data_IF_068847049521
#
_entry.id   IF_068847049521
#
_cell.length_a   1.000
_cell.length_b   1.000
_cell.length_c   1.000
_cell.angle_alpha   90.00
_cell.angle_beta   90.00
_cell.angle_gamma   90.00
#
_symmetry.space_group_name_H-M   'P 1'
#
loop_
_entity.id
_entity.type
_entity.pdbx_description
1 polymer ?
#
# COMPACT_ATOMS: atom_id res chain seq x y z
N UNK A 1 -6.73 13.92 -5.69
CA UNK A 1 -6.41 14.70 -6.64
C UNK A 1 -5.37 14.00 -7.18
N UNK A 2 -5.27 14.59 -8.88
CA UNK A 2 -4.18 14.37 -9.45
C UNK A 2 -2.94 15.30 -9.78
N UNK A 3 -1.84 15.24 -9.40
CA UNK A 3 -0.24 15.67 -10.04
C UNK A 3 -0.31 15.47 -11.61
N UNK A 4 -0.78 16.29 -12.70
CA UNK A 4 -0.81 15.88 -14.38
C UNK A 4 0.28 17.14 -15.02
N UNK A 5 1.09 16.34 -15.56
CA UNK A 5 1.91 17.51 -16.65
C UNK A 5 3.28 17.12 -16.84
N UNK A 6 3.85 17.60 -17.98
CA UNK A 6 5.01 16.82 -18.61
C UNK A 6 5.89 16.95 -17.57
N UNK A 7 5.98 17.08 -16.26
CA UNK A 7 7.00 17.14 -15.26
C UNK A 7 6.64 15.89 -14.69
N UNK A 8 5.58 14.79 -15.01
CA UNK A 8 5.35 13.88 -14.13
C UNK A 8 5.63 12.94 -14.96
N UNK A 9 5.55 11.61 -14.84
CA UNK A 9 5.77 10.24 -15.56
C UNK A 9 4.99 10.03 -16.65
N UNK A 10 3.46 10.36 -15.91
CA UNK A 10 2.41 10.26 -16.80
C UNK A 10 1.88 11.19 -17.49
N UNK A 11 2.30 12.16 -17.67
CA UNK A 11 2.36 13.31 -18.76
C UNK A 11 1.12 14.03 -18.53
N UNK A 12 0.08 14.78 -19.22
CA UNK A 12 -0.82 15.42 -19.46
C UNK A 12 -2.37 13.94 -19.67
N UNK A 13 -1.82 12.77 -19.68
CA UNK A 13 -2.63 12.06 -18.99
C UNK A 13 -3.23 11.85 -17.40
N UNK A 14 -4.47 12.30 -17.65
CA UNK A 14 -5.22 12.59 -15.96
C UNK A 14 -5.36 11.22 -15.69
N UNK A 15 -5.46 9.97 -15.90
CA UNK A 15 -5.32 8.39 -15.33
C UNK A 15 -4.07 8.20 -15.11
N UNK A 16 -2.88 8.59 -15.62
CA UNK A 16 -1.83 8.63 -15.27
C UNK A 16 -1.00 9.41 -14.29
N UNK A 17 -1.92 10.47 -13.73
CA UNK A 17 -1.49 11.36 -12.93
C UNK A 17 -1.07 10.64 -11.05
N UNK A 18 -0.15 11.16 -10.78
CA UNK A 18 0.06 10.93 -9.35
C UNK A 18 -0.66 11.14 -8.53
N UNK A 19 -1.35 10.47 -8.15
CA UNK A 19 -2.40 10.20 -7.12
C UNK A 19 -1.60 11.30 -5.49
N UNK A 20 -2.37 12.11 -5.35
CA UNK A 20 -2.29 12.86 -3.96
C UNK A 20 -3.33 12.59 -3.02
N UNK A 21 -3.31 11.97 -1.87
CA UNK A 21 -4.02 11.38 -1.29
C UNK A 21 -4.75 12.81 0.12
N UNK A 22 -5.56 12.44 0.04
CA UNK A 22 -6.35 13.18 1.05
C UNK A 22 -5.98 13.16 2.10
N UNK A 23 -5.85 14.17 3.32
CA UNK A 23 -5.39 13.79 4.43
C UNK A 23 -6.78 13.41 5.22
N UNK A 24 -6.63 12.63 6.28
CA UNK A 24 -7.93 11.82 7.12
C UNK A 24 -8.02 12.80 7.91
N UNK A 25 -7.11 13.81 8.51
CA UNK A 25 -7.75 14.67 9.47
C UNK A 25 -8.23 15.74 9.42
N UNK A 26 -8.19 16.23 7.76
CA UNK A 26 -8.24 17.32 7.02
C UNK A 26 -8.69 17.50 5.46
N UNK A 27 -9.98 17.04 5.36
CA UNK A 27 -10.41 17.08 3.85
C UNK A 27 -9.92 17.84 3.03
N UNK A 28 -9.41 19.17 3.53
CA UNK A 28 -8.89 20.02 2.52
C UNK A 28 -7.10 20.13 2.03
N UNK A 29 -6.72 19.09 3.00
CA UNK A 29 -5.33 18.83 2.52
C UNK A 29 -4.79 17.51 1.88
N UNK A 30 -3.90 17.52 0.66
CA UNK A 30 -3.50 16.57 0.34
C UNK A 30 -2.31 16.80 -0.29
N UNK A 31 -1.57 15.18 -0.40
CA UNK A 31 -0.32 15.60 -0.87
C UNK A 31 0.03 14.08 -1.30
N UNK A 32 1.68 13.99 -1.59
CA UNK A 32 2.36 12.80 -2.07
C UNK A 32 3.49 13.30 -1.94
N UNK A 33 4.17 11.79 -2.33
CA UNK A 33 5.47 11.96 -2.90
C UNK A 33 6.07 11.22 -4.18
N UNK A 34 6.40 12.39 -5.19
CA UNK A 34 6.57 11.82 -6.54
C UNK A 34 7.44 12.51 -6.87
N UNK A 35 8.40 11.86 -8.19
CA UNK A 35 9.47 12.47 -9.00
C UNK A 35 8.89 14.18 -9.83
N UNK A 36 9.38 14.63 -10.00
CA UNK A 36 9.13 15.95 -10.93
C UNK A 36 10.28 16.13 -11.89
N UNK A 37 10.26 15.93 -12.99
CA UNK A 37 11.29 16.52 -14.12
C UNK A 37 11.35 17.71 -13.95
N UNK A 38 12.68 18.83 -14.33
CA UNK A 38 12.85 19.96 -13.97
C UNK A 38 12.56 20.53 -15.26
N UNK A 39 12.10 22.25 -14.80
CA UNK A 39 11.68 22.60 -16.01
C UNK A 39 10.72 22.53 -16.98
N UNK A 40 10.18 21.52 -16.41
CA UNK A 40 8.63 20.69 -17.20
C UNK A 40 7.54 21.08 -16.52
N UNK A 41 6.54 21.76 -17.43
CA UNK A 41 4.96 21.94 -16.94
C UNK A 41 4.12 21.06 -15.89
N UNK A 42 3.64 21.14 -14.45
CA UNK A 42 2.51 20.53 -13.67
C UNK A 42 1.37 21.32 -13.43
N UNK A 43 0.20 20.63 -12.81
CA UNK A 43 -0.68 21.25 -12.29
C UNK A 43 -1.74 20.34 -11.96
N UNK A 44 -2.55 20.67 -11.20
CA UNK A 44 -3.43 19.49 -10.84
C UNK A 44 -5.01 19.75 -10.89
N UNK A 45 -5.11 18.13 -10.58
CA UNK A 45 -6.55 18.24 -10.89
C UNK A 45 -7.81 17.11 -10.25
N UNK A 46 -8.96 17.17 -10.29
CA UNK A 46 -9.80 16.38 -9.46
C UNK A 46 -10.48 16.03 -10.63
N UNK A 47 -10.80 14.65 -10.95
CA UNK A 47 -11.38 13.61 -11.84
C UNK A 47 -10.72 13.31 -13.09
N UNK A 48 -11.33 13.34 -14.38
CA UNK A 48 -11.19 12.42 -15.62
C UNK A 48 -11.42 13.51 -16.90
N UNK A 49 -11.60 14.75 -16.76
CA UNK A 49 -12.47 15.60 -18.33
C UNK A 49 -11.50 16.64 -17.60
N UNK A 50 -11.10 17.06 -19.39
CA UNK A 50 -10.26 19.00 -19.41
C UNK A 50 -11.14 19.78 -19.97
N UNK A 51 -12.51 19.12 -20.09
CA UNK A 51 -13.71 20.26 -20.68
C UNK A 51 -14.19 20.59 -19.54
N UNK A 52 -13.37 20.67 -18.19
CA UNK A 52 -14.47 21.85 -16.86
C UNK A 52 -13.28 22.07 -16.12
N UNK A 53 -12.62 23.53 -16.71
CA UNK A 53 -11.63 23.80 -16.36
C UNK A 53 -11.81 24.08 -14.84
N UNK A 54 -12.69 24.22 -14.17
CA UNK A 54 -13.57 24.16 -12.65
C UNK A 54 -12.65 23.14 -11.82
N UNK A 55 -12.10 22.03 -12.69
CA UNK A 55 -11.52 20.71 -12.16
C UNK A 55 -10.36 20.42 -11.84
N UNK A 56 -9.40 22.10 -12.16
CA UNK A 56 -8.44 22.40 -12.26
C UNK A 56 -7.67 23.18 -11.14
N UNK A 57 -6.75 22.66 -10.04
CA UNK A 57 -6.18 23.51 -9.82
C UNK A 57 -4.72 24.51 -10.27
N UNK A 58 -4.44 25.75 -10.54
CA UNK A 58 -3.30 26.01 -11.20
C UNK A 58 -2.59 26.71 -10.15
N UNK A 59 -1.59 27.70 -11.33
CA UNK A 59 -0.67 28.57 -10.44
C UNK A 59 -1.21 30.11 -10.49
N UNK A 60 -1.71 30.58 -9.40
CA UNK A 60 -2.12 31.83 -9.20
C UNK A 60 -0.88 32.90 -9.57
N UNK A 61 0.33 32.55 -10.00
CA UNK A 61 1.37 33.78 -10.56
C UNK A 61 1.33 33.04 -11.94
N UNK A 62 2.12 34.29 -12.82
CA UNK A 62 2.61 33.98 -14.05
C UNK A 62 3.88 33.53 -14.41
N UNK A 63 4.37 33.36 -12.98
CA UNK A 63 5.67 32.78 -12.44
C UNK A 63 5.74 31.21 -12.38
N UNK A 64 6.17 30.47 -13.19
CA UNK A 64 6.14 29.20 -13.52
C UNK A 64 6.92 28.41 -11.70
N UNK A 65 7.98 29.27 -11.54
CA UNK A 65 8.37 29.00 -10.35
C UNK A 65 8.16 29.32 -9.41
N UNK A 66 7.07 30.44 -9.22
CA UNK A 66 6.49 30.50 -7.94
C UNK A 66 5.43 29.56 -7.05
N UNK A 67 5.78 28.86 -6.19
CA UNK A 67 5.17 28.12 -6.01
C UNK A 67 5.05 27.97 -4.77
N UNK A 68 3.43 29.12 -4.05
CA UNK A 68 3.17 29.68 -3.34
C UNK A 68 1.45 29.39 -2.98
N UNK A 69 0.55 29.49 -4.48
CA UNK A 69 -0.92 29.79 -4.38
C UNK A 69 -1.48 29.31 -5.22
N UNK A 70 -3.00 27.99 -5.30
CA UNK A 70 -3.08 27.72 -6.28
C UNK A 70 -4.43 28.74 -6.42
N UNK A 71 -4.97 28.38 -7.94
CA UNK A 71 -6.04 29.44 -8.18
C UNK A 71 -7.13 28.26 -8.42
N UNK A 72 -8.31 27.84 -8.71
CA UNK A 72 -9.40 26.95 -9.34
C UNK A 72 -9.60 27.32 -10.49
N UNK A 73 -9.77 26.46 -11.39
CA UNK A 73 -10.09 27.25 -13.19
C UNK A 73 -8.92 28.62 -13.32
N UNK A 74 -9.59 29.30 -14.30
CA UNK A 74 -8.87 30.66 -14.69
C UNK A 74 -8.14 30.58 -15.61
N UNK A 75 -6.66 31.56 -15.37
CA UNK A 75 -6.17 31.23 -16.92
C UNK A 75 -4.85 29.97 -16.87
N UNK A 76 -4.16 29.55 -17.33
CA UNK A 76 -3.56 28.12 -17.71
C UNK A 76 -2.50 28.35 -17.62
N UNK A 77 -2.08 29.06 -16.12
CA UNK A 77 -0.93 28.87 -15.80
C UNK A 77 0.00 27.52 -14.84
N UNK A 78 0.65 27.32 -14.99
CA UNK A 78 0.92 26.30 -14.66
C UNK A 78 2.37 26.24 -13.71
N UNK A 79 2.79 25.30 -13.14
CA UNK A 79 3.98 25.08 -11.93
C UNK A 79 5.14 24.45 -12.88
N UNK A 80 6.52 25.04 -12.17
CA UNK A 80 7.56 24.24 -12.37
C UNK A 80 8.71 24.22 -11.56
N UNK A 81 9.26 23.23 -11.23
CA UNK A 81 10.80 22.83 -10.17
C UNK A 81 12.09 22.91 -11.10
N UNK A 82 12.88 23.68 -10.43
CA UNK A 82 14.20 23.90 -11.15
C UNK A 82 15.24 22.86 -11.33
N UNK A 83 14.51 21.62 -10.74
CA UNK A 83 15.68 20.58 -10.16
C UNK A 83 14.76 19.25 -10.21
N UNK A 84 15.28 18.41 -11.26
CA UNK A 84 14.61 16.88 -11.24
C UNK A 84 14.61 16.17 -10.11
N UNK A 85 13.63 15.81 -9.50
CA UNK A 85 13.57 15.45 -7.58
C UNK A 85 12.54 14.44 -7.32
N UNK A 86 12.85 13.87 -6.56
CA UNK A 86 11.60 13.43 -5.77
C UNK A 86 10.58 14.51 -4.66
N UNK A 87 9.76 14.86 -4.60
CA UNK A 87 8.83 16.15 -3.63
C UNK A 87 7.81 15.91 -3.42
N UNK A 88 7.97 16.18 -1.74
CA UNK A 88 6.92 16.08 -1.04
C UNK A 88 6.04 17.15 -1.72
N UNK A 89 5.05 17.35 -1.89
CA UNK A 89 4.07 18.27 -2.78
C UNK A 89 2.31 18.15 -1.64
N UNK A 90 2.25 19.31 -1.00
CA UNK A 90 1.06 19.94 0.07
C UNK A 90 0.45 20.64 -0.83
N UNK A 91 -0.64 20.57 -1.16
CA UNK A 91 -2.05 21.17 -1.45
C UNK A 91 -3.20 21.73 -0.46
N UNK A 92 -3.62 22.74 -0.20
CA UNK A 92 -4.33 22.45 1.14
C UNK A 92 -5.60 23.82 0.12
N UNK A 93 -6.76 23.23 -0.16
CA UNK A 93 -7.61 23.99 -0.91
C UNK A 93 -8.82 25.21 0.06
N UNK A 94 -8.16 24.80 1.43
CA UNK A 94 -8.51 25.66 2.17
C UNK A 94 -8.57 26.95 2.27
N UNK A 95 -7.18 27.14 2.40
CA UNK A 95 -6.13 28.33 2.10
C UNK A 95 -5.68 28.76 0.57
N UNK A 96 -5.83 27.97 -0.22
CA UNK A 96 -5.69 27.68 -1.75
C UNK A 96 -4.05 27.86 -1.86
N UNK A 97 -3.27 27.12 -0.86
CA UNK A 97 -1.28 27.41 -1.12
C UNK A 97 -1.07 25.65 -1.69
N UNK A 98 0.04 26.13 -2.37
CA UNK A 98 1.01 24.75 -2.69
C UNK A 98 2.10 24.94 -1.65
N UNK A 99 2.69 23.90 -1.49
CA UNK A 99 4.23 23.70 -1.25
C UNK A 99 4.68 22.09 -1.61
N UNK A 100 5.94 22.32 -2.14
CA UNK A 100 6.98 21.35 -2.80
C UNK A 100 8.35 21.64 -2.44
N UNK A 101 8.43 20.89 -1.59
CA UNK A 101 9.84 20.80 -1.19
C UNK A 101 10.46 19.38 -1.52
N UNK A 102 12.12 19.29 -1.79
CA UNK A 102 12.42 17.98 -1.92
C UNK A 102 12.48 16.77 -0.95
N UNK A 103 11.74 15.50 -1.29
CA UNK A 103 11.95 14.64 -0.42
C UNK A 103 13.16 14.27 0.17
N UNK A 104 13.64 13.71 1.31
CA UNK A 104 14.58 13.09 1.41
C UNK A 104 15.22 11.95 0.37
N UNK A 105 14.64 10.74 0.54
CA UNK A 105 14.67 9.63 -0.38
C UNK A 105 14.91 10.45 -2.39
N UNK A 106 16.55 10.28 -2.49
CA UNK A 106 16.44 10.56 -4.17
C UNK A 106 17.06 9.99 -4.86
N UNK A 107 17.39 8.23 -4.54
CA UNK A 107 18.40 7.34 -5.08
C UNK A 107 17.63 6.94 -6.36
N UNK A 108 16.07 7.10 -6.53
CA UNK A 108 15.34 6.41 -7.93
C UNK A 108 14.20 7.37 -7.56
N UNK A 109 13.79 8.19 -8.54
CA UNK A 109 12.10 8.43 -8.90
C UNK A 109 10.89 7.52 -9.37
N UNK A 110 10.56 8.47 -8.00
CA UNK A 110 9.38 7.73 -7.12
C UNK A 110 7.53 7.96 -8.04
N UNK A 111 7.38 6.99 -8.29
CA UNK A 111 6.31 7.12 -9.42
C UNK A 111 4.57 7.12 -8.47
N UNK A 112 4.51 5.88 -8.18
CA UNK A 112 3.34 5.71 -7.09
C UNK A 112 3.76 5.79 -5.75
N UNK A 113 2.49 6.25 -4.94
CA UNK A 113 2.55 6.72 -3.17
C UNK A 113 1.56 5.83 -2.98
N UNK A 114 0.80 5.32 -3.68
CA UNK A 114 -0.65 4.46 -2.88
C UNK A 114 -0.76 3.46 -3.98
N UNK A 115 -1.19 2.03 -3.72
CA UNK A 115 -1.69 0.88 -4.04
C UNK A 115 -2.83 0.58 -3.92
N UNK A 116 -3.93 0.06 -4.94
CA UNK A 116 -5.36 -0.81 -4.22
C UNK A 116 -5.60 -2.30 -4.73
N UNK A 117 -5.95 -3.09 -3.78
CA UNK A 117 -6.26 -4.54 -4.29
C UNK A 117 -7.54 -4.02 -5.22
N UNK A 118 -7.80 -4.61 -6.25
CA UNK A 118 -9.18 -5.15 -6.96
C UNK A 118 -9.51 -5.85 -7.45
N UNK A 119 -10.65 -6.52 -6.44
CA UNK A 119 -10.95 -7.94 -7.48
C UNK A 119 -11.86 -8.80 -6.49
N UNK A 120 -12.88 -9.75 -6.86
CA UNK A 120 -13.37 -10.42 -5.81
C UNK A 120 -12.89 -11.20 -4.76
N UNK A 121 -11.82 -11.66 -4.35
CA UNK A 121 -10.77 -11.93 -3.62
C UNK A 121 -11.13 -10.95 -1.84
N UNK A 122 -11.15 -9.64 -2.55
CA UNK A 122 -11.01 -8.31 -2.07
C UNK A 122 -12.31 -7.75 -1.21
N UNK A 123 -12.78 -6.95 -0.39
CA UNK A 123 -13.77 -6.61 0.22
C UNK A 123 -14.53 -5.75 -1.03
N UNK A 124 -13.81 -4.75 -1.69
CA UNK A 124 -14.16 -3.84 -2.92
C UNK A 124 -14.77 -4.57 -3.81
N UNK A 125 -14.30 -5.72 -4.12
CA UNK A 125 -14.50 -6.35 -5.02
C UNK A 125 -13.97 -6.12 -6.85
N UNK A 126 -15.03 -6.13 -8.03
CA UNK A 126 -14.07 -5.49 -8.92
C UNK A 126 -14.90 -3.92 -8.96
N UNK A 127 -14.64 -3.05 -7.86
CA UNK A 127 -14.98 -1.74 -8.34
C UNK A 127 -14.01 -1.20 -7.56
N UNK A 128 -13.03 -0.62 -8.85
CA UNK A 128 -12.04 0.31 -8.50
C UNK A 128 -11.73 1.32 -7.68
N UNK A 129 -12.96 2.43 -7.41
CA UNK A 129 -13.08 3.08 -6.79
C UNK A 129 -13.43 2.63 -5.24
N UNK A 130 -13.58 1.28 -4.83
CA UNK A 130 -13.72 0.96 -3.76
C UNK A 130 -12.61 -0.52 -3.12
N UNK A 131 -11.37 -0.14 -4.16
CA UNK A 131 -9.99 -0.83 -4.17
C UNK A 131 -9.92 -0.76 -2.91
N UNK A 132 -9.17 -1.92 -2.32
CA UNK A 132 -8.54 -1.92 -0.76
C UNK A 132 -7.08 -1.55 -0.47
N UNK A 133 -6.89 -0.40 -0.06
CA UNK A 133 -5.65 0.25 0.01
C UNK A 133 -4.77 -0.38 0.85
N UNK A 134 -3.51 -0.53 -0.03
CA UNK A 134 -2.26 -0.84 0.69
C UNK A 134 -1.47 0.23 1.76
N UNK A 135 -1.03 -0.59 2.87
CA UNK A 135 0.04 0.66 3.42
C UNK A 135 1.24 0.69 2.82
N UNK A 136 1.53 2.26 2.42
CA UNK A 136 2.67 2.54 2.13
C UNK A 136 3.89 2.21 3.13
N UNK A 137 5.45 2.41 2.28
CA UNK A 137 6.39 1.95 3.20
C UNK A 137 6.35 3.77 3.40
N UNK A 138 6.36 4.56 2.75
CA UNK A 138 6.34 5.95 3.05
C UNK A 138 8.33 6.12 2.66
N UNK A 139 8.39 7.55 3.22
CA UNK A 139 9.97 8.08 2.23
C UNK A 139 10.95 7.36 2.50
N UNK A 140 11.04 6.25 4.05
CA UNK A 140 11.99 5.72 3.77
C UNK A 140 12.17 4.03 2.97
N UNK A 141 11.07 3.23 2.42
CA UNK A 141 10.87 2.95 1.69
C UNK A 141 9.65 2.78 0.27
N UNK A 142 10.13 3.84 -0.39
CA UNK A 142 9.10 4.09 -1.34
C UNK A 142 8.66 3.39 -2.34
N UNK A 143 9.15 2.31 -2.44
CA UNK A 143 9.02 0.90 -3.38
C UNK A 143 7.85 -0.41 -2.18
N UNK A 144 7.78 0.21 -1.39
CA UNK A 144 6.98 -0.85 -0.67
C UNK A 144 5.78 -0.92 -0.01
N UNK A 145 5.01 -1.74 -0.30
CA UNK A 145 3.33 -1.51 0.44
C UNK A 145 3.15 -2.67 0.48
N UNK A 146 2.22 -3.09 1.58
CA UNK A 146 1.62 -3.88 2.65
C UNK A 146 0.52 -4.36 2.63
N UNK A 147 0.13 -5.29 3.09
CA UNK A 147 -1.31 -5.66 3.83
C UNK A 147 -1.78 -6.63 4.71
N UNK A 148 -2.37 -6.41 5.46
CA UNK A 148 -2.85 -7.91 6.35
C UNK A 148 -4.26 -7.46 6.82
N UNK A 149 -4.91 -8.88 5.64
CA UNK A 149 -6.17 -9.03 6.38
C UNK A 149 -7.03 -10.06 5.85
N UNK A 150 -8.37 -10.53 5.65
CA UNK A 150 -9.19 -11.44 5.71
C UNK A 150 -9.17 -11.57 4.15
N UNK A 151 -8.68 -12.33 2.85
CA UNK A 151 -9.38 -12.50 1.39
C UNK A 151 -9.96 -13.91 1.45
N UNK A 152 -11.02 -13.55 0.66
CA UNK A 152 -12.17 -14.49 -0.26
C UNK A 152 -11.35 -15.31 -0.87
N UNK A 153 -11.70 -16.47 -1.14
CA UNK A 153 -11.60 -17.26 -2.71
C UNK A 153 -11.62 -16.77 -3.44
N UNK A 154 -11.19 -16.46 -5.02
CA UNK A 154 -11.44 -15.60 -5.77
C UNK A 154 -9.50 -15.14 -6.10
N UNK A 155 -9.76 -14.07 -6.95
CA UNK A 155 -8.83 -13.07 -7.49
C UNK A 155 -8.76 -11.83 -7.22
N UNK A 156 -7.25 -11.29 -7.73
CA UNK A 156 -7.46 -9.88 -7.76
C UNK A 156 -6.49 -9.16 -8.45
N UNK A 157 -6.00 -8.02 -9.04
CA UNK A 157 -5.32 -7.02 -9.39
C UNK A 157 -5.07 -5.78 -8.43
N UNK A 158 -3.76 -5.22 -9.14
CA UNK A 158 -3.41 -4.34 -8.12
C UNK A 158 -3.54 -2.86 -9.50
N UNK A 159 -4.09 -1.51 -8.71
CA UNK A 159 -4.51 -0.75 -9.28
C UNK A 159 -3.58 1.01 -8.57
N UNK A 160 -3.13 1.87 -9.34
CA UNK A 160 -2.19 2.82 -8.46
C UNK A 160 -3.32 3.64 -8.49
N UNK A 161 -4.68 4.34 -8.80
CA UNK A 161 -5.51 5.05 -8.02
C UNK A 161 -6.92 4.92 -8.37
N UNK A 162 -7.93 4.30 -7.46
CA UNK A 162 -9.00 4.49 -6.78
C UNK A 162 -9.66 5.34 -7.08
N UNK A 163 -9.43 6.67 -7.64
CA UNK A 163 -10.55 7.51 -7.73
C UNK A 163 -10.00 8.42 -8.90
N UNK A 164 -9.59 6.94 -10.06
CA UNK A 164 -10.36 7.64 -11.71
C UNK A 164 -11.92 6.98 -11.74
N UNK A 165 -12.43 6.92 -11.20
CA UNK A 165 -14.12 6.59 -11.81
C UNK A 165 -14.50 5.60 -12.57
N UNK A 166 -14.46 4.21 -12.19
CA UNK A 166 -14.16 3.28 -13.21
C UNK A 166 -13.10 2.91 -14.33
N UNK A 167 -12.37 3.66 -14.27
CA UNK A 167 -10.88 3.66 -15.31
C UNK A 167 -10.64 2.10 -15.24
N UNK A 168 -10.95 1.72 -16.00
CA UNK A 168 -9.70 0.51 -16.50
C UNK A 168 -8.70 0.27 -17.66
N UNK A 169 -8.79 2.09 -17.56
CA UNK A 169 -7.54 2.57 -18.46
C UNK A 169 -6.37 3.28 -17.71
N UNK A 170 -6.20 3.24 -16.19
CA UNK A 170 -4.90 3.81 -15.65
C UNK A 170 -4.18 2.83 -15.71
N UNK A 171 -3.17 2.87 -14.59
CA UNK A 171 -1.60 2.23 -14.76
C UNK A 171 -2.18 0.98 -13.52
N UNK A 172 -2.34 -0.41 -14.25
CA UNK A 172 -2.33 -1.48 -13.67
C UNK A 172 -1.05 -2.32 -13.44
N UNK A 173 -1.00 -3.52 -12.22
CA UNK A 173 -0.06 -4.09 -11.72
C UNK A 173 -0.88 -5.33 -12.12
N UNK A 174 0.11 -6.29 -13.15
CA UNK A 174 -0.60 -8.17 -13.17
C UNK A 174 0.19 -9.14 -12.62
N UNK A 175 0.28 -10.12 -12.38
CA UNK A 175 0.98 -11.30 -12.36
C UNK A 175 2.53 -11.28 -13.54
N UNK A 176 2.88 -11.53 -12.94
CA UNK A 176 4.50 -11.55 -14.09
C UNK A 176 3.86 -13.24 -14.60
N UNK A 177 5.28 -13.59 -15.76
CA UNK A 177 5.23 -14.85 -16.25
C UNK A 177 6.96 -15.16 -15.83
N UNK A 178 7.11 -16.71 -16.02
CA UNK A 178 8.06 -17.26 -15.89
C UNK A 178 8.95 -17.33 -17.05
N UNK A 179 10.11 -17.95 -17.36
CA UNK A 179 10.88 -18.22 -18.45
C UNK A 179 10.15 -19.11 -19.62
N UNK A 180 9.31 -20.00 -18.99
CA UNK A 180 8.61 -21.13 -19.55
C UNK A 180 7.45 -20.43 -20.04
N UNK A 181 6.48 -19.13 -19.80
CA UNK A 181 5.47 -18.25 -19.98
C UNK A 181 4.52 -18.80 -19.15
N UNK A 182 4.74 -19.83 -18.28
CA UNK A 182 3.86 -19.93 -17.25
C UNK A 182 3.63 -18.03 -16.20
N UNK A 183 2.29 -18.20 -15.68
CA UNK A 183 2.06 -17.20 -14.46
C UNK A 183 3.25 -17.51 -13.26
N UNK A 184 3.65 -16.45 -12.95
CA UNK A 184 4.87 -16.32 -11.90
C UNK A 184 3.89 -15.19 -11.15
N UNK A 185 3.35 -15.93 -10.07
CA UNK A 185 2.65 -15.45 -9.01
C UNK A 185 3.72 -14.55 -7.84
N UNK A 186 4.70 -14.92 -7.89
CA UNK A 186 5.95 -14.10 -7.11
C UNK A 186 6.72 -12.93 -7.97
N UNK A 187 5.52 -12.40 -8.77
CA UNK A 187 6.35 -10.87 -10.07
C UNK A 187 5.18 -10.36 -9.80
N UNK A 188 5.64 -9.17 -9.94
CA UNK A 188 4.67 -7.72 -10.41
C UNK A 188 4.84 -7.01 -11.66
N UNK A 189 4.25 -7.07 -12.63
CA UNK A 189 4.57 -6.41 -13.58
C UNK A 189 3.67 -5.50 -14.37
N UNK A 190 3.96 -4.17 -14.84
CA UNK A 190 3.37 -3.62 -15.38
C UNK A 190 3.08 -3.18 -17.16
N UNK A 191 3.13 -4.45 -17.18
CA UNK A 191 2.92 -4.63 -19.14
C UNK A 191 1.69 -4.49 -19.45
N UNK A 192 0.76 -4.25 -18.90
CA UNK A 192 -0.99 -4.45 -19.58
C UNK A 192 -1.08 -5.55 -20.40
N UNK A 193 -0.79 -6.95 -20.26
CA UNK A 193 -1.12 -7.91 -21.10
C UNK A 193 -1.91 -9.08 -20.50
N UNK A 194 -2.44 -9.69 -21.23
CA UNK A 194 -2.87 -10.92 -20.85
C UNK A 194 -3.93 -11.17 -20.03
N UNK A 195 -4.18 -9.73 -18.87
CA UNK A 195 -4.58 -9.57 -17.66
C UNK A 195 -4.53 -10.63 -16.92
N UNK A 196 -3.28 -10.90 -16.75
CA UNK A 196 -3.10 -11.44 -15.27
C UNK A 196 -3.00 -11.38 -13.68
N UNK A 197 -3.81 -12.24 -13.19
CA UNK A 197 -4.57 -11.99 -11.63
C UNK A 197 -3.70 -12.87 -10.63
N UNK A 198 -3.41 -11.86 -9.53
CA UNK A 198 -3.41 -13.11 -8.66
C UNK A 198 -4.70 -13.81 -7.98
N UNK A 199 -4.24 -15.37 -7.45
CA UNK A 199 -5.59 -16.30 -7.33
C UNK A 199 -5.35 -16.23 -5.56
N UNK A 200 -6.18 -16.27 -5.12
CA UNK A 200 -6.88 -16.46 -4.17
C UNK A 200 -7.21 -18.07 -3.51
N UNK A 201 -6.94 -19.20 -3.18
CA UNK A 201 -7.06 -20.49 -3.34
C UNK A 201 -7.65 -20.41 -2.19
N UNK A 202 -7.47 -20.64 -0.86
CA UNK A 202 -8.53 -20.32 0.00
C UNK A 202 -8.65 -18.91 0.65
N UNK A 203 -9.92 -19.10 1.53
CA UNK A 203 -10.38 -17.91 2.46
C UNK A 203 -9.60 -18.02 3.23
N UNK A 204 -9.00 -16.52 4.01
CA UNK A 204 -8.34 -16.85 5.54
C UNK A 204 -7.36 -15.40 5.28
N UNK A 205 -6.63 -14.95 6.61
CA UNK A 205 -6.15 -13.93 6.80
C UNK A 205 -4.85 -14.30 5.83
N UNK A 206 -4.39 -13.48 5.36
CA UNK A 206 -2.97 -13.27 4.41
C UNK A 206 -2.29 -11.78 4.83
N UNK A 207 -0.71 -11.66 4.63
CA UNK A 207 0.68 -11.39 4.79
C UNK A 207 0.37 -10.85 3.35
N UNK A 208 0.53 -9.54 2.72
CA UNK A 208 1.00 -9.30 0.83
C UNK A 208 2.11 -8.14 1.14
N UNK A 209 3.06 -8.59 0.58
CA UNK A 209 4.47 -7.46 0.61
C UNK A 209 4.59 -7.58 -0.73
N UNK A 210 5.35 -6.39 -1.33
CA UNK A 210 5.62 -5.52 -2.42
C UNK A 210 6.38 -4.85 -2.59
N UNK A 211 7.37 -5.45 -3.62
CA UNK A 211 8.64 -4.62 -3.57
C UNK A 211 8.78 -4.27 -5.23
N UNK A 212 8.89 -2.86 -5.55
CA UNK A 212 8.06 -2.32 -6.62
C UNK A 212 9.48 -2.24 -7.74
N UNK A 213 10.98 -1.98 -6.96
CA UNK A 213 12.17 -2.18 -7.38
C UNK A 213 12.69 -3.31 -7.33
N UNK A 214 12.14 -4.28 -7.09
CA UNK A 214 12.53 -5.48 -7.40
C UNK A 214 11.53 -6.25 -8.20
N UNK A 215 10.40 -5.42 -8.57
CA UNK A 215 9.17 -6.28 -9.23
C UNK A 215 8.40 -7.69 -8.30
N UNK A 216 8.59 -7.46 -7.02
CA UNK A 216 7.88 -8.79 -6.72
C UNK A 216 6.98 -8.38 -5.83
N UNK A 217 6.44 -9.46 -5.72
CA UNK A 217 5.14 -9.54 -4.56
C UNK A 217 4.67 -11.00 -3.50
N UNK A 218 4.55 -10.85 -2.46
CA UNK A 218 4.55 -11.81 -1.82
C UNK A 218 3.50 -12.39 -0.97
N UNK A 219 2.63 -13.53 -1.17
CA UNK A 219 1.05 -13.16 -0.86
C UNK A 219 1.24 -14.38 0.24
N UNK A 220 1.25 -14.64 1.66
CA UNK A 220 1.69 -15.96 2.23
C UNK A 220 -0.24 -15.57 2.90
N UNK A 221 -1.01 -16.82 3.12
CA UNK A 221 -1.74 -16.92 4.38
C UNK A 221 -0.97 -16.75 5.60
N UNK A 222 -1.79 -15.85 6.49
CA UNK A 222 -1.00 -15.88 8.29
C UNK A 222 -1.28 -17.20 8.48
N UNK A 223 -0.45 -17.73 9.37
CA UNK A 223 -0.27 -19.12 9.98
C UNK A 223 -1.69 -18.90 10.98
N UNK A 224 -2.27 -19.70 11.03
CA UNK A 224 -3.50 -19.63 12.58
C UNK A 224 -2.25 -19.33 13.60
N UNK A 225 -2.09 -18.32 14.09
CA UNK A 225 -1.21 -18.13 15.10
C UNK A 225 -2.56 -18.26 15.97
N UNK A 226 -2.84 -19.61 16.47
CA UNK A 226 -3.13 -20.24 17.69
C UNK A 226 -2.50 -19.58 18.28
N UNK A 227 -3.01 -19.18 19.61
CA UNK A 227 -2.22 -19.00 21.01
C UNK A 227 -1.57 -19.92 21.10
N UNK A 228 -0.28 -20.32 21.03
CA UNK A 228 0.58 -21.32 21.70
C UNK A 228 1.35 -21.10 22.71
N UNK A 229 -0.09 -21.27 24.26
CA UNK A 229 -0.05 -20.65 25.31
C UNK A 229 -0.01 -19.11 25.73
N UNK A 230 -1.02 -18.70 26.41
CA UNK A 230 -0.08 -17.53 27.66
C UNK A 230 0.84 -18.02 28.36
N UNK A 231 2.05 -18.08 28.07
CA UNK A 231 2.87 -18.53 29.25
C UNK A 231 2.75 -17.71 30.03
N UNK A 232 2.29 -18.23 31.25
CA UNK A 232 2.10 -17.74 32.62
C UNK A 232 3.68 -17.92 33.17
N UNK A 233 4.27 -16.79 33.06
CA UNK A 233 5.89 -17.75 34.07
C UNK A 233 5.32 -17.38 35.57
N UNK A 234 4.85 -18.95 35.57
CA UNK A 234 4.76 -19.37 36.97
C UNK A 234 6.18 -19.76 37.35
N UNK A 235 6.36 -19.19 38.44
CA UNK A 235 8.31 -19.34 38.67
C UNK A 235 7.72 -20.49 40.35
N UNK A 236 6.50 -21.39 40.05
CA UNK A 236 6.55 -22.14 41.13
C UNK A 236 7.27 -23.83 41.09
N UNK A 237 7.87 -24.13 42.23
CA UNK A 237 8.19 -25.50 41.97
C UNK A 237 7.29 -26.39 41.22
N UNK A 238 8.59 -27.27 40.44
CA UNK A 238 6.91 -28.19 39.62
C UNK A 238 6.84 -28.95 40.96
N UNK A 239 5.63 -30.01 41.04
CA UNK A 239 4.93 -30.75 42.04
C UNK A 239 4.80 -32.40 41.22
N UNK A 240 4.81 -33.77 41.15
CA UNK A 240 4.66 -34.53 40.21
C UNK A 240 3.90 -35.45 41.09
N UNK A 241 2.74 -36.19 40.48
CA UNK A 241 1.82 -36.58 40.59
C UNK A 241 1.73 -38.60 40.15
N UNK A 242 1.63 -39.46 40.22
CA UNK A 242 1.10 -40.61 39.30
C UNK A 242 -0.32 -40.51 39.24
N UNK A 243 -0.37 -41.27 38.37
CA UNK A 243 -1.53 -41.95 38.01
C UNK A 243 -2.87 -41.79 38.51
N UNK A 244 -2.51 -42.05 39.64
CA UNK A 244 -3.68 -41.87 40.93
C UNK A 244 -4.21 -40.85 41.62
N UNK A 245 -3.23 -40.24 41.38
CA UNK A 245 -3.16 -38.47 41.99
C UNK A 245 -2.27 -38.57 42.60
N UNK A 246 -1.67 -39.41 43.32
CA UNK A 246 -0.98 -39.28 44.67
C UNK A 246 0.66 -38.70 43.90
N UNK A 247 0.90 -37.69 44.99
CA UNK A 247 2.35 -36.89 45.33
C UNK A 247 3.44 -37.59 44.70
N UNK A 248 4.48 -37.30 44.28
CA UNK A 248 5.84 -38.06 44.36
C UNK A 248 7.01 -37.43 44.22
N UNK A 249 7.94 -37.20 45.01
CA UNK A 249 8.85 -36.41 45.18
C UNK A 249 10.17 -36.04 44.42
N UNK A 250 10.52 -37.57 43.89
CA UNK A 250 11.52 -37.48 43.22
C UNK A 250 10.88 -38.98 41.72
N UNK A 251 10.55 -38.03 41.17
CA UNK A 251 10.07 -39.49 39.81
C UNK A 251 10.97 -39.77 38.85
N UNK A 252 10.93 -40.68 38.61
CA UNK A 252 11.74 -41.55 37.08
C UNK A 252 11.38 -42.72 36.97
N UNK A 253 11.37 -42.88 35.54
CA UNK A 253 10.91 -44.16 35.16
C UNK A 253 9.87 -44.59 35.05
N UNK A 254 9.01 -43.42 35.09
CA UNK A 254 7.82 -43.68 34.85
C UNK A 254 6.59 -42.63 34.12
N UNK A 255 5.40 -42.42 33.44
CA UNK A 255 4.81 -41.02 33.45
C UNK A 255 4.01 -40.22 34.53
N UNK A 256 4.17 -39.35 34.30
CA UNK A 256 3.49 -38.25 35.93
C UNK A 256 2.94 -37.40 35.45
N UNK A 257 1.86 -36.90 36.15
CA UNK A 257 1.67 -35.74 35.99
C UNK A 257 2.42 -34.87 36.74
N UNK A 258 2.93 -33.53 35.91
CA UNK A 258 3.58 -32.32 36.48
C UNK A 258 2.83 -31.05 36.34
N UNK A 259 2.33 -30.92 37.68
CA UNK A 259 1.91 -29.36 37.94
C UNK A 259 2.66 -28.33 38.32
N UNK A 260 2.60 -27.04 37.43
CA UNK A 260 3.82 -25.87 37.71
C UNK A 260 2.22 -24.90 37.93
N UNK A 261 2.03 -24.28 39.07
CA UNK A 261 1.00 -22.76 39.01
C UNK A 261 -0.15 -23.34 38.82
N UNK A 262 -0.95 -23.13 37.56
CA UNK A 262 -2.14 -23.49 37.06
C UNK A 262 -1.72 -24.16 35.90
N UNK A 263 -0.87 -25.08 35.61
CA UNK A 263 -0.56 -25.44 34.73
C UNK A 263 -0.20 -27.12 34.70
N UNK A 264 -0.74 -28.36 34.05
CA UNK A 264 -1.09 -29.48 34.61
C UNK A 264 -0.47 -29.89 32.92
N UNK A 265 0.21 -30.87 32.83
CA UNK A 265 1.21 -31.80 31.97
C UNK A 265 1.36 -32.86 32.28
N UNK A 266 1.44 -34.24 31.37
CA UNK A 266 1.12 -35.09 31.34
C UNK A 266 3.05 -35.29 30.84
N UNK A 267 4.09 -35.97 31.91
CA UNK A 267 5.37 -36.06 31.00
C UNK A 267 5.72 -37.76 31.46
N UNK A 268 6.69 -37.97 30.68
CA UNK A 268 7.91 -38.88 30.70
C UNK A 268 8.93 -38.73 31.38
N UNK A 269 9.43 -39.12 32.63
CA UNK A 269 10.85 -38.74 33.28
C UNK A 269 11.27 -40.05 33.29
#
# INVERSE_FOLDING_TARGET
>A
MNIIGGATPGGWNIVDGILMQQNPDNENVFSCIGYLKADEDFKFTYGKDFSDSNKEFRNASTDAYDISNLVQGGDDNKFRVAESANYYVVCNLNDMTISVSKAEYQDNPIRFNALFMVGNATEGGWTPNDGTPLVWGGESDPYKFTWTGELKEGEFKIETNRYNYNAWDGPWYFAGIDEDGNIDYSKIVADGTGDRKWQIAEPGRYNIDIDLQKGLISIKKAGMDGIEDIAEDNTEAPVYYNLQGISVANPSNGIFIKKVGNKVSKVIL
#
